data_IF_404864045962
#
_entry.id   IF_404864045962
#
_cell.length_a   1.000
_cell.length_b   1.000
_cell.length_c   1.000
_cell.angle_alpha   90.00
_cell.angle_beta   90.00
_cell.angle_gamma   90.00
#
_symmetry.space_group_name_H-M   'P 1'
#
loop_
_entity.id
_entity.type
_entity.pdbx_description
1 polymer ?
#
# COMPACT_ATOMS: atom_id res chain seq x y z
N UNK A 1 23.80 9.71 4.61
CA UNK A 1 22.79 9.56 3.19
C UNK A 1 23.01 10.50 2.35
N UNK A 2 23.59 10.06 0.96
CA UNK A 2 23.36 11.49 0.30
C UNK A 2 22.27 11.76 -1.02
N UNK A 3 21.00 11.68 0.35
CA UNK A 3 19.72 12.04 -0.64
C UNK A 3 19.23 13.49 -0.88
N UNK A 4 18.52 14.07 -1.69
CA UNK A 4 18.22 15.14 -1.99
C UNK A 4 16.46 14.64 -2.75
N UNK A 5 15.86 15.39 -1.49
CA UNK A 5 14.22 15.38 -1.92
C UNK A 5 13.94 16.46 -2.80
N UNK A 6 13.19 15.95 -4.22
CA UNK A 6 13.00 17.25 -5.35
C UNK A 6 11.68 17.58 -4.81
N UNK A 7 10.86 17.06 -4.95
CA UNK A 7 9.17 17.10 -4.59
C UNK A 7 8.76 15.85 -3.74
N UNK A 8 7.91 16.34 -3.25
CA UNK A 8 6.78 15.09 -2.50
C UNK A 8 5.09 15.57 -2.84
N UNK A 9 4.53 14.47 -2.67
CA UNK A 9 2.92 14.49 -2.87
C UNK A 9 2.27 13.36 -2.86
N UNK A 10 0.61 13.92 -2.16
CA UNK A 10 0.10 12.49 -1.57
C UNK A 10 -0.23 11.73 -2.84
N UNK A 11 0.05 10.15 -2.30
CA UNK A 11 -0.29 9.43 -3.15
C UNK A 11 -1.45 8.58 -3.21
N UNK A 12 -2.24 8.38 -2.09
CA UNK A 12 -3.38 8.37 -1.39
C UNK A 12 -3.90 7.96 -0.29
N UNK A 13 -4.93 7.45 -0.22
CA UNK A 13 -5.33 6.81 1.34
C UNK A 13 -5.50 5.27 1.11
N UNK A 14 -5.36 5.01 1.98
CA UNK A 14 -5.14 3.26 1.65
C UNK A 14 -6.27 2.89 2.38
N UNK A 15 -7.22 2.06 1.71
CA UNK A 15 -8.34 1.29 2.78
C UNK A 15 -8.06 -0.18 1.98
N UNK A 16 -8.80 -1.23 2.86
CA UNK A 16 -8.82 -2.22 2.81
C UNK A 16 -9.93 -3.15 2.05
N UNK A 17 -9.37 -4.19 1.36
CA UNK A 17 -10.84 -4.91 0.41
C UNK A 17 -10.38 -6.30 0.20
N UNK A 18 -11.69 -7.05 0.98
CA UNK A 18 -11.51 -8.31 1.20
C UNK A 18 -12.47 -9.22 0.90
N UNK A 19 -12.29 -10.71 0.72
CA UNK A 19 -13.71 -11.58 0.45
C UNK A 19 -14.23 -11.93 0.92
N UNK A 20 -14.43 -11.70 2.36
CA UNK A 20 -15.74 -11.47 3.22
C UNK A 20 -15.99 -10.66 3.74
N UNK A 21 -17.11 -9.95 4.13
CA UNK A 21 -17.65 -8.85 5.01
C UNK A 21 -16.75 -8.22 6.23
N UNK A 22 -16.74 -6.99 6.47
CA UNK A 22 -15.53 -6.67 7.29
C UNK A 22 -16.30 -5.55 7.81
N UNK A 23 -17.41 -5.67 9.50
CA UNK A 23 -17.82 -4.35 9.93
C UNK A 23 -17.28 -3.72 11.04
N UNK A 24 -16.43 -4.16 11.39
CA UNK A 24 -15.25 -3.81 12.79
C UNK A 24 -14.05 -4.77 13.14
N UNK A 25 -13.44 -4.19 13.22
CA UNK A 25 -12.03 -4.51 14.00
C UNK A 25 -11.64 -6.04 14.37
N UNK A 26 -12.70 -6.47 14.72
CA UNK A 26 -12.71 -7.69 15.46
C UNK A 26 -13.09 -9.23 14.56
N UNK A 27 -13.68 -8.72 12.80
CA UNK A 27 -13.86 -9.03 12.05
C UNK A 27 -12.07 -9.50 11.46
N UNK A 28 -11.24 -8.71 11.00
CA UNK A 28 -9.96 -8.89 10.61
C UNK A 28 -9.32 -9.89 11.45
N UNK A 29 -9.61 -10.72 12.56
CA UNK A 29 -8.65 -11.13 13.67
C UNK A 29 -8.54 -12.55 13.12
N UNK A 30 -7.31 -12.62 12.66
CA UNK A 30 -6.56 -13.92 11.74
C UNK A 30 -6.62 -14.19 10.51
N UNK A 31 -7.33 -13.23 10.49
CA UNK A 31 -7.42 -12.88 8.59
C UNK A 31 -6.02 -12.53 8.10
N UNK A 32 -6.11 -13.30 6.86
CA UNK A 32 -4.42 -13.19 6.00
C UNK A 32 -4.73 -11.72 4.80
N UNK A 33 -4.95 -10.38 5.54
CA UNK A 33 -4.25 -9.48 4.83
C UNK A 33 -3.04 -9.13 4.27
N UNK A 34 -3.02 -9.15 2.73
CA UNK A 34 -1.90 -8.84 2.00
C UNK A 34 -1.21 -7.18 2.29
N UNK A 35 -0.18 -7.12 2.56
CA UNK A 35 0.67 -5.66 2.89
C UNK A 35 2.05 -5.95 2.26
N UNK A 36 2.22 -5.01 1.59
CA UNK A 36 3.90 -4.36 0.95
C UNK A 36 4.87 -5.20 1.92
N UNK A 37 5.96 -4.81 1.96
CA UNK A 37 6.82 -5.47 2.62
C UNK A 37 7.58 -3.88 3.04
N UNK A 38 6.59 -3.11 3.72
CA UNK A 38 7.15 -2.68 4.78
C UNK A 38 6.77 -2.17 5.91
N UNK A 39 7.50 -2.85 7.38
CA UNK A 39 7.37 -2.31 8.72
C UNK A 39 6.57 -2.13 9.34
N UNK A 40 6.03 -0.42 8.77
CA UNK A 40 4.95 -0.13 9.46
C UNK A 40 3.58 -0.17 8.95
N UNK A 41 3.12 -1.19 8.01
CA UNK A 41 2.48 -1.71 7.37
C UNK A 41 1.50 -3.24 7.96
N UNK A 42 2.75 -4.08 8.13
CA UNK A 42 2.85 -5.17 8.81
C UNK A 42 2.55 -4.89 10.37
N UNK A 43 2.96 -3.88 10.98
CA UNK A 43 2.62 -3.38 12.27
C UNK A 43 0.95 -2.98 12.78
N UNK A 44 0.61 -2.19 11.84
CA UNK A 44 -0.51 -1.36 11.57
C UNK A 44 -1.62 -2.86 11.77
N UNK A 45 -1.38 -3.92 10.54
CA UNK A 45 -2.57 -4.84 10.46
C UNK A 45 -2.26 -6.05 11.75
N UNK A 46 -0.98 -6.14 12.30
CA UNK A 46 -0.72 -7.27 13.56
C UNK A 46 -1.64 -6.23 14.62
N UNK A 47 -1.93 -5.06 15.22
CA UNK A 47 -2.21 -4.39 15.77
C UNK A 47 -3.75 -4.52 15.63
N UNK A 48 -3.92 -4.54 14.46
CA UNK A 48 -6.19 -4.41 13.81
C UNK A 48 -6.27 -6.19 14.21
N UNK A 49 -5.09 -7.13 14.85
CA UNK A 49 -5.30 -8.57 14.91
C UNK A 49 -5.36 -9.16 13.56
N UNK A 50 -5.08 -8.91 12.29
CA UNK A 50 -4.87 -9.79 11.17
C UNK A 50 -3.52 -10.13 11.08
N UNK A 51 -3.25 -11.18 10.17
CA UNK A 51 -2.25 -11.85 9.91
C UNK A 51 -1.89 -11.24 8.46
N UNK A 52 -0.81 -10.16 8.73
CA UNK A 52 -0.20 -9.54 7.25
C UNK A 52 0.74 -10.82 6.37
N UNK A 53 0.12 -10.66 5.24
CA UNK A 53 1.08 -11.29 4.30
C UNK A 53 1.80 -10.58 3.30
N UNK A 54 2.97 -10.19 3.69
CA UNK A 54 3.98 -9.41 2.63
C UNK A 54 3.97 -10.14 1.23
N UNK A 55 4.04 -10.08 0.51
CA UNK A 55 3.91 -10.43 -0.93
C UNK A 55 4.03 -9.28 -2.19
N UNK A 56 5.09 -9.39 -3.36
CA UNK A 56 4.94 -8.53 -4.23
C UNK A 56 3.55 -8.44 -5.04
N UNK A 57 3.36 -7.21 -5.51
CA UNK A 57 1.85 -6.43 -6.18
C UNK A 57 1.31 -7.07 -7.12
N UNK A 58 2.04 -7.71 -8.08
CA UNK A 58 1.91 -8.69 -9.13
C UNK A 58 0.77 -9.79 -8.54
N UNK A 59 1.55 -10.20 -7.50
CA UNK A 59 1.00 -11.55 -6.76
C UNK A 59 -0.31 -11.36 -6.00
N UNK A 60 -1.07 -10.09 -5.89
CA UNK A 60 -2.31 -9.95 -4.98
C UNK A 60 -3.43 -10.71 -5.86
N UNK A 61 -3.60 -10.75 -6.86
CA UNK A 61 -5.05 -10.74 -7.85
C UNK A 61 -5.17 -12.17 -7.34
N UNK A 62 -4.22 -12.91 -8.10
CA UNK A 62 -4.05 -14.54 -8.12
C UNK A 62 -4.24 -15.38 -6.82
N UNK A 63 -3.06 -14.21 -6.18
CA UNK A 63 -3.61 -15.08 -4.33
C UNK A 63 -5.13 -14.75 -3.80
N UNK A 64 -5.87 -13.59 -4.27
CA UNK A 64 -6.61 -13.58 -3.65
C UNK A 64 -7.64 -14.08 -4.40
N UNK A 65 -7.61 -14.96 -5.53
CA UNK A 65 -8.60 -15.78 -6.60
C UNK A 65 -8.61 -17.00 -6.27
N UNK A 66 -7.29 -17.28 -5.61
CA UNK A 66 -6.70 -18.67 -4.97
C UNK A 66 -7.40 -18.77 -3.57
N UNK A 67 -7.35 -17.59 -2.50
CA UNK A 67 -8.10 -17.65 -1.24
C UNK A 67 -6.82 -17.68 -0.57
N UNK A 68 -5.68 -17.39 -1.07
CA UNK A 68 -4.64 -18.09 -0.04
C UNK A 68 -4.10 -16.57 0.77
N UNK A 69 -4.43 -15.79 0.42
CA UNK A 69 -5.44 -14.57 1.57
C UNK A 69 -6.66 -13.80 1.77
N UNK A 70 -6.84 -13.58 2.36
CA UNK A 70 -8.49 -13.04 2.61
C UNK A 70 -8.77 -11.47 2.08
N UNK A 71 -7.86 -10.59 2.38
CA UNK A 71 -7.92 -9.18 1.56
C UNK A 71 -6.75 -8.79 1.24
N UNK A 72 -6.25 -7.63 1.03
CA UNK A 72 -5.26 -6.98 0.57
C UNK A 72 -6.05 -5.26 0.90
N UNK A 73 -4.95 -4.38 0.84
CA UNK A 73 -4.75 -3.13 1.03
C UNK A 73 -4.21 -2.40 0.37
N UNK A 74 -4.71 -0.96 -0.76
CA UNK A 74 -3.98 -0.18 -1.67
C UNK A 74 -4.84 1.22 -1.62
N UNK A 75 -4.70 2.05 -1.66
CA UNK A 75 -5.30 3.30 -2.08
C UNK A 75 -6.62 3.36 -3.38
N UNK A 76 -7.45 3.56 -3.96
CA UNK A 76 -8.68 2.95 -4.27
C UNK A 76 -8.11 3.05 -6.00
N UNK A 77 -7.57 3.76 -6.42
CA UNK A 77 -7.02 3.36 -7.48
C UNK A 77 -6.36 2.39 -8.16
N UNK A 78 -5.28 2.20 -7.12
CA UNK A 78 -4.24 1.01 -7.15
C UNK A 78 -5.67 -0.63 -6.79
N UNK A 79 -6.41 -0.61 -6.32
CA UNK A 79 -7.53 -1.69 -6.21
C UNK A 79 -8.15 -1.60 -7.41
N UNK A 80 -8.34 -0.78 -8.03
CA UNK A 80 -9.14 -0.80 -9.00
C UNK A 80 -8.35 -1.07 -10.46
N UNK A 81 -6.98 -0.70 -10.45
CA UNK A 81 -5.84 -0.58 -11.44
C UNK A 81 -5.80 -2.33 -11.49
N UNK A 82 -5.44 -3.32 -10.29
CA UNK A 82 -5.33 -4.49 -10.38
C UNK A 82 -6.59 -5.32 -10.50
N UNK A 83 -7.88 -4.76 -10.53
CA UNK A 83 -8.83 -4.85 -11.04
C UNK A 83 -9.39 -6.53 -9.25
N UNK A 84 -8.75 -5.99 -8.36
CA UNK A 84 -8.81 -6.60 -6.92
C UNK A 84 -10.27 -7.08 -6.65
N UNK A 85 -11.63 -5.88 -7.12
CA UNK A 85 -13.12 -5.96 -6.77
C UNK A 85 -13.74 -6.94 -7.64
N UNK A 86 -12.88 -8.00 -8.50
CA UNK A 86 -13.49 -8.80 -9.33
C UNK A 86 -13.48 -9.65 -8.35
N UNK A 87 -12.37 -10.09 -7.80
CA UNK A 87 -12.01 -11.50 -7.08
C UNK A 87 -12.14 -11.18 -5.15
N UNK A 88 -12.58 -10.31 -4.63
CA UNK A 88 -12.84 -9.55 -3.53
C UNK A 88 -13.94 -8.27 -3.55
N UNK A 89 -15.01 -8.49 -3.19
CA UNK A 89 -16.16 -7.84 -3.28
C UNK A 89 -16.27 -6.87 -1.98
N UNK A 90 -15.57 -6.92 -1.26
CA UNK A 90 -15.87 -5.96 0.39
C UNK A 90 -15.26 -5.10 0.48
N UNK A 91 -15.29 -4.12 0.33
CA UNK A 91 -14.42 -2.78 0.18
C UNK A 91 -14.64 -2.11 1.71
N UNK A 92 -13.84 -1.54 2.69
CA UNK A 92 -14.13 -1.48 3.41
C UNK A 92 -13.52 0.46 3.48
N UNK A 93 -13.54 1.11 3.79
CA UNK A 93 -13.03 2.78 3.69
C UNK A 93 -12.73 2.96 5.07
N UNK A 94 -11.57 2.28 5.72
CA UNK A 94 -11.22 2.09 6.82
C UNK A 94 -9.76 3.48 7.20
N UNK A 95 -9.46 3.91 5.67
CA UNK A 95 -8.33 5.36 5.83
C UNK A 95 -7.75 4.72 6.71
N UNK A 96 -6.41 3.83 7.29
CA UNK A 96 -5.59 3.40 7.91
C UNK A 96 -4.21 3.94 7.90
N UNK A 97 -4.04 4.47 6.33
CA UNK A 97 -2.82 5.14 6.16
C UNK A 97 -3.12 5.80 5.11
N UNK A 98 -2.35 7.06 5.21
CA UNK A 98 -1.78 8.01 3.92
C UNK A 98 -0.31 7.98 3.36
N UNK A 99 -0.68 7.69 2.40
CA UNK A 99 0.58 7.34 1.61
C UNK A 99 0.90 8.90 0.99
N UNK A 100 2.68 9.31 0.96
CA UNK A 100 3.23 10.04 0.34
C UNK A 100 3.96 9.75 -0.72
N UNK A 101 4.21 10.07 -1.69
CA UNK A 101 5.54 10.06 -2.66
C UNK A 101 6.40 11.22 -2.40
N UNK A 102 7.48 10.62 -2.81
CA UNK A 102 8.50 11.63 -3.07
C UNK A 102 9.78 11.36 -4.03
N UNK A 103 9.93 12.05 -4.83
CA UNK A 103 10.85 12.11 -6.01
C UNK A 103 12.55 12.49 -5.51
N UNK A 104 13.33 11.81 -5.46
CA UNK A 104 14.59 12.11 -4.68
C UNK A 104 15.38 11.39 -5.45
N UNK A 105 16.98 12.05 -5.60
CA UNK A 105 17.97 12.29 -6.56
C UNK A 105 19.12 11.92 -5.60
N UNK A 106 20.39 11.76 -5.86
CA UNK A 106 21.49 11.39 -5.72
C UNK A 106 21.91 12.95 -5.50
N UNK A 107 22.48 13.44 -3.91
CA UNK A 107 22.49 14.41 -3.49
C UNK A 107 24.11 15.45 -3.99
N UNK A 108 24.96 14.09 -4.55
CA UNK A 108 26.18 14.24 -5.21
C UNK A 108 25.68 15.00 -7.01
N UNK A 109 24.95 13.96 -7.08
CA UNK A 109 24.82 14.41 -8.88
C UNK A 109 23.58 15.42 -8.83
N UNK A 110 22.73 15.82 -8.19
CA UNK A 110 21.88 16.90 -8.03
C UNK A 110 22.85 18.42 -8.38
N UNK A 111 24.16 17.99 -7.14
CA UNK A 111 25.09 18.86 -7.27
C UNK A 111 25.89 19.08 -8.82
N UNK A 112 25.86 18.19 -9.82
CA UNK A 112 26.42 18.49 -11.06
C UNK A 112 25.71 18.84 -11.93
N UNK A 113 24.32 19.20 -11.60
CA UNK A 113 23.45 19.60 -12.96
C UNK A 113 23.36 21.10 -12.68
N UNK A 114 23.58 21.47 -13.94
CA UNK A 114 23.32 22.79 -14.65
C UNK A 114 22.03 23.85 -13.48
N UNK A 115 22.52 25.05 -13.09
CA UNK A 115 21.45 25.95 -12.36
C UNK A 115 20.15 25.81 -13.13
N UNK A 116 20.20 25.90 -14.78
CA UNK A 116 18.90 25.94 -15.43
C UNK A 116 18.65 24.77 -15.51
N UNK A 117 18.75 23.28 -15.02
CA UNK A 117 18.10 21.96 -15.07
C UNK A 117 17.94 21.74 -13.33
N UNK A 118 18.05 22.59 -12.56
CA UNK A 118 17.49 22.53 -11.09
C UNK A 118 16.27 23.73 -10.98
N UNK A 119 15.07 23.01 -11.47
CA UNK A 119 13.88 23.59 -11.44
C UNK A 119 13.09 23.07 -9.77
N UNK A 120 13.89 22.53 -9.33
CA UNK A 120 13.24 22.48 -8.07
C UNK A 120 14.06 22.78 -6.68
#
# INVERSE_FOLDING_TARGET
MGLKILTTWRYGIRHTITKKPVNGVSDLKGKKIRVPNQTILIKVFESLGATPTPMAMSDIYTALQQGTIDGAENPLPVILNGAYQEVAKNLVLDAHTYDMTCWIMGADYFHTLKRSSRIF
#
